data_IF_696385414205
#
_entry.id   IF_696385414205
#
_cell.length_a   1.000
_cell.length_b   1.000
_cell.length_c   1.000
_cell.angle_alpha   90.00
_cell.angle_beta   90.00
_cell.angle_gamma   90.00
#
_symmetry.space_group_name_H-M   'P 1'
#
loop_
_entity.id
_entity.type
_entity.pdbx_description
1 polymer ?
#
# COMPACT_ATOMS: atom_id res chain seq x y z
N UNK A 1 11.96 -5.84 -16.47
CA UNK A 1 12.07 -5.02 -15.25
C UNK A 1 10.89 -5.30 -14.33
N UNK A 2 11.11 -5.32 -13.01
CA UNK A 2 10.01 -5.32 -12.02
C UNK A 2 9.46 -3.89 -11.82
N UNK A 3 8.15 -3.77 -11.61
CA UNK A 3 7.48 -2.50 -11.27
C UNK A 3 7.16 -2.45 -9.76
N UNK A 4 7.21 -1.26 -9.15
CA UNK A 4 7.20 -1.11 -7.68
C UNK A 4 6.27 0.00 -7.18
N UNK A 5 5.92 -0.05 -5.89
CA UNK A 5 5.22 1.01 -5.14
C UNK A 5 5.88 1.26 -3.78
N UNK A 6 5.79 2.50 -3.32
CA UNK A 6 6.34 2.95 -2.05
C UNK A 6 5.23 3.13 -0.99
N UNK A 7 5.54 2.83 0.27
CA UNK A 7 4.62 3.00 1.42
C UNK A 7 5.27 3.94 2.43
N UNK A 8 4.59 5.04 2.78
CA UNK A 8 5.07 6.06 3.73
C UNK A 8 4.46 5.89 5.13
N UNK A 9 5.33 5.81 6.13
CA UNK A 9 5.01 5.54 7.52
C UNK A 9 4.72 6.77 8.40
N UNK A 10 4.16 6.55 9.60
CA UNK A 10 3.88 7.63 10.55
C UNK A 10 5.15 8.26 11.14
N UNK A 11 6.26 7.50 11.23
CA UNK A 11 7.61 8.04 11.50
C UNK A 11 8.21 8.85 10.32
N UNK A 12 7.54 8.92 9.17
CA UNK A 12 8.00 9.62 7.98
C UNK A 12 9.07 8.89 7.16
N UNK A 13 9.38 7.63 7.45
CA UNK A 13 10.26 6.77 6.61
C UNK A 13 9.43 5.98 5.57
N UNK A 14 10.10 5.35 4.60
CA UNK A 14 9.45 4.56 3.52
C UNK A 14 9.94 3.11 3.39
N UNK A 15 9.02 2.24 2.96
CA UNK A 15 9.31 0.92 2.38
C UNK A 15 9.04 0.92 0.87
N UNK A 16 9.64 -0.03 0.13
CA UNK A 16 9.40 -0.27 -1.30
C UNK A 16 8.99 -1.73 -1.57
N UNK A 17 8.03 -1.95 -2.47
CA UNK A 17 7.44 -3.26 -2.77
C UNK A 17 7.26 -3.59 -4.26
N UNK A 18 7.57 -4.82 -4.69
CA UNK A 18 7.29 -5.34 -6.03
C UNK A 18 5.79 -5.61 -6.23
N UNK A 19 5.22 -5.24 -7.39
CA UNK A 19 3.80 -5.46 -7.74
C UNK A 19 3.57 -5.98 -9.17
N UNK A 20 2.36 -6.48 -9.45
CA UNK A 20 1.91 -6.88 -10.80
C UNK A 20 0.42 -6.52 -11.00
N UNK A 21 -0.09 -6.36 -12.25
CA UNK A 21 -1.47 -5.95 -12.53
C UNK A 21 -2.60 -6.86 -12.02
N UNK A 22 -2.27 -8.02 -11.44
CA UNK A 22 -3.20 -8.97 -10.81
C UNK A 22 -3.57 -8.64 -9.36
N UNK A 23 -2.75 -7.85 -8.67
CA UNK A 23 -2.81 -7.71 -7.20
C UNK A 23 -4.02 -6.87 -6.75
N UNK A 24 -4.64 -7.28 -5.63
CA UNK A 24 -5.66 -6.47 -4.91
C UNK A 24 -5.04 -5.63 -3.80
N UNK A 25 -5.72 -4.59 -3.34
CA UNK A 25 -5.21 -3.72 -2.26
C UNK A 25 -5.03 -4.49 -0.94
N UNK A 26 -5.81 -5.57 -0.72
CA UNK A 26 -5.58 -6.52 0.37
C UNK A 26 -4.24 -7.30 0.27
N UNK A 27 -3.75 -7.54 -0.95
CA UNK A 27 -2.45 -8.19 -1.18
C UNK A 27 -1.30 -7.22 -0.82
N UNK A 28 -1.50 -5.91 -0.98
CA UNK A 28 -0.57 -4.89 -0.46
C UNK A 28 -0.53 -4.94 1.07
N UNK A 29 -1.69 -5.04 1.75
CA UNK A 29 -1.74 -5.28 3.21
C UNK A 29 -0.99 -6.56 3.60
N UNK A 30 -1.13 -7.64 2.84
CA UNK A 30 -0.46 -8.92 3.09
C UNK A 30 1.07 -8.81 2.96
N UNK A 31 1.58 -8.16 1.90
CA UNK A 31 3.02 -7.91 1.73
C UNK A 31 3.60 -7.02 2.83
N UNK A 32 2.85 -5.99 3.27
CA UNK A 32 3.20 -5.17 4.44
C UNK A 32 3.25 -6.03 5.70
N UNK A 33 2.20 -6.81 5.95
CA UNK A 33 2.14 -7.78 7.04
C UNK A 33 3.34 -8.75 7.13
N UNK A 34 3.79 -9.24 5.97
CA UNK A 34 4.97 -10.11 5.83
C UNK A 34 6.30 -9.40 6.08
N UNK A 35 6.34 -8.05 6.10
CA UNK A 35 7.46 -7.20 6.52
C UNK A 35 7.35 -6.74 7.98
N UNK A 36 6.29 -5.98 8.28
CA UNK A 36 6.03 -5.24 9.53
C UNK A 36 5.34 -6.01 10.65
N UNK A 37 4.73 -7.16 10.33
CA UNK A 37 3.92 -8.00 11.21
C UNK A 37 2.65 -7.34 11.77
N UNK A 38 2.24 -6.16 11.26
CA UNK A 38 0.96 -5.52 11.60
C UNK A 38 -0.17 -6.25 10.86
N UNK A 39 -1.08 -6.87 11.62
CA UNK A 39 -2.19 -7.67 11.08
C UNK A 39 -3.06 -6.88 10.10
N UNK A 40 -3.43 -7.50 8.96
CA UNK A 40 -4.16 -6.80 7.90
C UNK A 40 -5.51 -6.24 8.33
N UNK A 41 -6.19 -6.87 9.29
CA UNK A 41 -7.41 -6.33 9.93
C UNK A 41 -7.19 -4.94 10.54
N UNK A 42 -6.03 -4.68 11.13
CA UNK A 42 -5.69 -3.44 11.81
C UNK A 42 -5.12 -2.30 10.95
N UNK A 43 -4.49 -2.61 9.81
CA UNK A 43 -3.82 -1.62 8.93
C UNK A 43 -4.70 -1.13 7.77
N UNK A 44 -4.47 0.10 7.30
CA UNK A 44 -5.16 0.71 6.17
C UNK A 44 -4.28 1.74 5.45
N UNK A 45 -4.50 1.95 4.15
CA UNK A 45 -3.70 2.79 3.26
C UNK A 45 -4.55 3.87 2.57
N UNK A 46 -3.92 5.03 2.33
CA UNK A 46 -4.52 6.22 1.71
C UNK A 46 -3.75 6.74 0.49
N UNK A 47 -4.46 7.38 -0.43
CA UNK A 47 -3.90 8.24 -1.47
C UNK A 47 -4.79 9.40 -1.93
N UNK A 48 -4.19 10.58 -2.15
CA UNK A 48 -4.85 11.84 -2.51
C UNK A 48 -6.00 12.25 -1.55
N UNK A 49 -5.91 11.87 -0.27
CA UNK A 49 -6.90 12.16 0.77
C UNK A 49 -8.05 11.15 0.89
N UNK A 50 -8.04 10.02 0.17
CA UNK A 50 -9.05 8.96 0.24
C UNK A 50 -8.44 7.61 0.67
N UNK A 51 -9.24 6.76 1.34
CA UNK A 51 -8.83 5.46 1.88
C UNK A 51 -9.15 4.32 0.88
N UNK A 52 -8.16 3.47 0.56
CA UNK A 52 -8.30 2.42 -0.45
C UNK A 52 -9.01 1.14 0.04
N UNK A 53 -9.76 0.50 -0.85
CA UNK A 53 -10.63 -0.65 -0.54
C UNK A 53 -9.95 -1.99 -0.85
N UNK A 54 -10.00 -2.89 0.13
CA UNK A 54 -9.49 -4.27 0.10
C UNK A 54 -10.05 -5.16 -1.03
N UNK A 55 -11.27 -4.91 -1.52
CA UNK A 55 -11.87 -5.69 -2.61
C UNK A 55 -11.30 -5.37 -4.00
N UNK A 56 -10.72 -4.18 -4.21
CA UNK A 56 -10.31 -3.67 -5.53
C UNK A 56 -8.88 -4.03 -5.91
N UNK A 57 -8.60 -4.01 -7.21
CA UNK A 57 -7.27 -4.13 -7.81
C UNK A 57 -6.55 -2.81 -8.06
N UNK A 58 -5.21 -2.88 -8.13
CA UNK A 58 -4.32 -1.81 -8.56
C UNK A 58 -4.78 -1.17 -9.89
N UNK A 59 -5.28 -1.98 -10.83
CA UNK A 59 -5.80 -1.51 -12.12
C UNK A 59 -7.07 -0.69 -12.01
N UNK A 60 -7.97 -1.01 -11.08
CA UNK A 60 -9.23 -0.26 -10.93
C UNK A 60 -8.96 1.16 -10.42
N UNK A 61 -7.95 1.31 -9.54
CA UNK A 61 -7.41 2.60 -9.10
C UNK A 61 -6.46 3.32 -10.09
N UNK A 62 -6.00 2.65 -11.15
CA UNK A 62 -5.03 3.11 -12.18
C UNK A 62 -3.58 3.29 -11.67
N UNK A 63 -3.19 2.55 -10.63
CA UNK A 63 -1.95 2.77 -9.85
C UNK A 63 -0.65 2.51 -10.65
N UNK A 64 -0.67 1.56 -11.61
CA UNK A 64 0.48 1.25 -12.50
C UNK A 64 0.30 1.80 -13.92
N UNK A 65 -0.91 2.23 -14.30
CA UNK A 65 -1.23 2.74 -15.64
C UNK A 65 -1.24 4.27 -15.80
N UNK A 66 -1.18 5.01 -14.69
CA UNK A 66 -1.07 6.48 -14.63
C UNK A 66 0.22 7.04 -15.25
N UNK A 67 0.25 8.36 -15.44
CA UNK A 67 1.44 9.14 -15.86
C UNK A 67 2.57 9.30 -14.82
N UNK A 68 2.33 8.88 -13.57
CA UNK A 68 3.27 8.98 -12.44
C UNK A 68 3.35 7.71 -11.59
N UNK A 69 4.47 7.56 -10.87
CA UNK A 69 4.66 6.55 -9.84
C UNK A 69 3.88 6.88 -8.55
N UNK A 70 3.77 5.90 -7.65
CA UNK A 70 3.03 5.99 -6.40
C UNK A 70 3.82 5.85 -5.08
N UNK A 71 3.50 6.75 -4.13
CA UNK A 71 3.64 6.53 -2.68
C UNK A 71 2.31 6.58 -1.94
N UNK A 72 1.96 5.50 -1.26
CA UNK A 72 0.73 5.36 -0.46
C UNK A 72 1.01 5.67 1.01
N UNK A 73 0.07 6.30 1.71
CA UNK A 73 0.24 6.70 3.11
C UNK A 73 -0.36 5.67 4.08
N UNK A 74 0.37 5.32 5.15
CA UNK A 74 -0.16 4.61 6.30
C UNK A 74 -1.06 5.52 7.16
N UNK A 75 -2.23 5.05 7.59
CA UNK A 75 -3.15 5.84 8.41
C UNK A 75 -2.63 6.19 9.83
N UNK A 76 -3.18 7.26 10.42
CA UNK A 76 -2.89 7.73 11.78
C UNK A 76 -3.01 6.72 12.94
N UNK A 77 -1.99 6.63 13.80
CA UNK A 77 -1.96 5.79 15.03
C UNK A 77 -2.11 4.28 14.80
N UNK A 78 -1.59 3.78 13.66
CA UNK A 78 -1.45 2.35 13.38
C UNK A 78 -0.17 1.77 14.04
N UNK A 79 -0.31 0.60 14.66
CA UNK A 79 0.72 -0.13 15.42
C UNK A 79 0.20 -1.56 15.68
N UNK A 80 1.08 -2.49 16.06
CA UNK A 80 0.78 -3.91 16.32
C UNK A 80 -0.40 -4.11 17.28
N UNK A 81 -0.46 -3.30 18.35
CA UNK A 81 -1.57 -3.16 19.29
C UNK A 81 -2.02 -1.71 19.36
#
# INVERSE_FOLDING_TARGET
SHMQVSIEFQNGEKLKFNVQPSHKILDIKEMIFKKTNINVKDQSLKFAGNEMINQKTLSDYSIIDSTEEFTLHLETKLDLM
#
